data_IF_919623257443
#
_entry.id   IF_919623257443
#
_cell.length_a   1.000
_cell.length_b   1.000
_cell.length_c   1.000
_cell.angle_alpha   90.00
_cell.angle_beta   90.00
_cell.angle_gamma   90.00
#
_symmetry.space_group_name_H-M   'P 1'
#
loop_
_entity.id
_entity.type
_entity.pdbx_description
1 polymer ?
#
# COMPACT_ATOMS: atom_id res chain seq x y z
N UNK A 1 5.20 -18.58 -10.93
CA UNK A 1 5.93 -17.96 -11.93
C UNK A 1 6.97 -18.64 -12.53
N UNK A 2 7.07 -18.31 -13.69
CA UNK A 2 7.59 -19.52 -15.01
C UNK A 2 8.75 -19.36 -15.01
N UNK A 3 9.67 -18.99 -13.94
CA UNK A 3 11.24 -18.32 -14.06
C UNK A 3 11.80 -17.56 -15.26
N UNK A 4 11.02 -16.93 -16.12
CA UNK A 4 11.71 -16.79 -17.20
C UNK A 4 11.89 -14.82 -16.65
N UNK A 5 13.49 -14.89 -16.81
CA UNK A 5 14.07 -13.67 -16.71
C UNK A 5 13.57 -12.77 -17.78
N UNK A 6 13.21 -11.13 -17.47
CA UNK A 6 12.68 -10.21 -18.58
C UNK A 6 13.78 -8.83 -17.71
N UNK A 7 14.06 -8.20 -19.05
CA UNK A 7 14.96 -7.16 -18.84
C UNK A 7 13.72 -6.42 -18.49
N UNK A 8 13.85 -5.15 -17.61
CA UNK A 8 13.08 -4.15 -17.53
C UNK A 8 13.99 -2.50 -17.77
N UNK A 9 15.00 -2.99 -18.59
CA UNK A 9 15.57 -1.28 -18.88
C UNK A 9 14.71 -0.40 -19.49
N UNK A 10 13.85 -0.75 -20.35
CA UNK A 10 13.07 0.03 -21.64
C UNK A 10 12.01 0.60 -20.38
N UNK A 11 11.48 0.35 -19.09
CA UNK A 11 10.67 0.41 -18.08
C UNK A 11 11.16 1.05 -16.81
N UNK A 12 11.73 1.32 -16.68
CA UNK A 12 12.64 2.12 -15.72
C UNK A 12 12.37 3.77 -15.77
N UNK A 13 11.71 4.24 -14.63
CA UNK A 13 11.27 5.58 -15.15
C UNK A 13 12.41 6.80 -14.54
N UNK A 14 13.46 6.54 -14.06
CA UNK A 14 14.17 7.21 -13.86
C UNK A 14 15.60 6.68 -12.96
N UNK A 15 16.64 6.98 -13.48
CA UNK A 15 18.43 6.44 -12.54
C UNK A 15 18.22 6.78 -11.11
N UNK A 16 18.67 5.56 -10.46
CA UNK A 16 18.96 5.42 -9.09
C UNK A 16 20.29 5.47 -9.14
N UNK A 17 20.86 5.45 -7.70
CA UNK A 17 22.16 5.43 -6.78
C UNK A 17 22.56 3.86 -7.15
N UNK A 18 23.93 3.86 -7.76
CA UNK A 18 24.23 2.27 -7.88
C UNK A 18 24.34 0.93 -7.05
N UNK A 19 24.12 1.81 -5.95
CA UNK A 19 23.87 0.56 -4.37
C UNK A 19 22.79 0.48 -4.63
N UNK A 20 21.28 0.70 -5.46
CA UNK A 20 20.20 0.64 -5.45
C UNK A 20 19.47 -0.08 -5.97
N UNK A 21 18.45 -0.69 -5.91
CA UNK A 21 18.22 -1.78 -7.04
C UNK A 21 16.85 -1.54 -7.50
N UNK A 22 16.38 -1.43 -8.45
CA UNK A 22 14.66 -1.84 -8.82
C UNK A 22 14.35 -3.38 -8.76
N UNK A 23 12.86 -3.43 -8.51
CA UNK A 23 11.98 -4.58 -8.52
C UNK A 23 10.99 -4.16 -8.36
N UNK A 24 9.94 -5.42 -9.14
CA UNK A 24 8.61 -5.50 -9.50
C UNK A 24 7.82 -5.51 -8.00
N UNK A 25 7.04 -4.60 -7.49
CA UNK A 25 6.32 -4.38 -5.95
C UNK A 25 5.91 -6.13 -5.70
N UNK A 26 5.47 -6.94 -6.84
CA UNK A 26 4.93 -7.81 -6.46
C UNK A 26 6.03 -9.60 -5.80
N UNK A 27 7.36 -9.04 -6.49
CA UNK A 27 8.67 -9.55 -5.74
C UNK A 27 8.87 -9.22 -4.50
N UNK A 28 8.81 -7.71 -4.43
CA UNK A 28 9.24 -6.70 -3.19
C UNK A 28 8.24 -7.13 -1.45
N UNK A 29 6.94 -7.36 -1.61
CA UNK A 29 6.12 -7.47 -0.89
C UNK A 29 5.39 -8.92 -0.80
N UNK A 30 5.14 -8.96 -0.21
CA UNK A 30 4.40 -10.30 0.32
C UNK A 30 2.64 -9.78 0.54
N UNK A 31 1.88 -10.49 -0.39
CA UNK A 31 0.36 -10.53 -0.54
C UNK A 31 0.18 -11.17 0.72
N UNK A 32 -1.01 -10.61 1.35
CA UNK A 32 -1.85 -10.80 2.36
C UNK A 32 -3.39 -11.28 2.11
N UNK A 33 -3.79 -10.41 0.91
CA UNK A 33 -5.05 -10.44 0.50
C UNK A 33 -6.40 -11.66 0.47
N UNK A 34 -5.47 -12.90 0.29
CA UNK A 34 -6.67 -14.33 0.06
C UNK A 34 -6.76 -14.42 2.06
N UNK A 35 -6.00 -13.52 3.10
CA UNK A 35 -6.55 -13.68 4.63
C UNK A 35 -7.96 -12.84 4.54
N UNK A 36 -7.70 -11.77 3.85
CA UNK A 36 -8.95 -10.86 4.08
C UNK A 36 -10.88 -11.45 4.03
N UNK A 37 -11.33 -11.09 5.01
CA UNK A 37 -12.53 -11.61 4.81
C UNK A 37 -14.03 -10.28 5.17
N UNK A 38 -14.39 -9.88 3.97
CA UNK A 38 -15.38 -8.64 3.78
C UNK A 38 -16.34 -8.87 4.46
N UNK A 39 -16.72 -7.93 5.24
CA UNK A 39 -18.05 -7.74 5.84
C UNK A 39 -18.96 -7.15 5.80
N UNK A 40 -20.63 -7.21 5.39
CA UNK A 40 -21.76 -6.37 4.30
C UNK A 40 -21.59 -4.93 6.03
N UNK A 41 -21.94 -4.42 5.59
CA UNK A 41 -22.57 -3.42 6.02
C UNK A 41 -23.94 -3.94 7.71
N UNK A 42 -24.86 -4.66 6.78
CA UNK A 42 -25.74 -5.29 7.94
C UNK A 42 -24.91 -6.52 9.07
N UNK A 43 -23.76 -7.08 8.36
CA UNK A 43 -23.14 -8.17 9.53
C UNK A 43 -22.46 -7.16 10.61
N UNK A 44 -21.48 -6.29 10.50
CA UNK A 44 -21.23 -5.27 11.34
C UNK A 44 -22.22 -4.10 12.09
N UNK A 45 -23.40 -3.90 11.59
CA UNK A 45 -24.18 -3.19 12.62
C UNK A 45 -24.55 -3.82 14.02
N UNK A 46 -24.35 -5.35 13.76
CA UNK A 46 -24.69 -6.20 14.80
C UNK A 46 -23.69 -6.89 15.56
N UNK A 47 -22.21 -6.51 15.28
CA UNK A 47 -20.85 -6.46 16.00
C UNK A 47 -20.94 -5.33 17.10
N UNK A 48 -20.24 -5.61 17.98
CA UNK A 48 -19.60 -5.01 19.07
C UNK A 48 -18.36 -3.71 18.67
N UNK A 49 -18.44 -2.49 18.60
CA UNK A 49 -17.09 -1.98 17.76
C UNK A 49 -15.60 -1.92 18.91
N UNK A 50 -15.11 -2.75 18.83
CA UNK A 50 -13.97 -2.55 19.58
C UNK A 50 -12.84 -2.62 18.51
N UNK A 51 -12.38 -2.88 17.64
CA UNK A 51 -11.39 -2.99 16.66
C UNK A 51 -11.98 -2.38 14.93
N UNK A 52 -10.76 -1.79 14.79
CA UNK A 52 -10.92 -1.00 13.63
C UNK A 52 -11.05 -2.03 12.54
N UNK A 53 -12.06 -1.37 11.47
CA UNK A 53 -12.38 -2.25 10.29
C UNK A 53 -12.07 -1.42 9.52
N UNK A 54 -10.99 -1.43 8.28
CA UNK A 54 -10.21 -0.96 7.36
C UNK A 54 -10.42 -0.97 6.09
N UNK A 55 -11.18 0.10 5.23
CA UNK A 55 -11.15 0.17 3.75
C UNK A 55 -10.27 0.27 2.65
N UNK A 56 -10.66 0.99 1.20
CA UNK A 56 -9.21 1.87 0.58
C UNK A 56 -8.84 2.76 1.18
N UNK A 57 -9.57 3.75 1.70
CA UNK A 57 -8.66 5.09 2.75
C UNK A 57 -8.80 5.03 3.98
N UNK A 58 -8.89 4.39 4.62
CA UNK A 58 -8.57 3.97 6.15
C UNK A 58 -9.70 3.08 6.78
N UNK A 59 -10.08 3.95 8.42
CA UNK A 59 -10.75 2.85 9.03
C UNK A 59 -12.26 3.33 8.76
N UNK A 60 -13.10 2.45 8.42
CA UNK A 60 -14.66 3.19 7.97
C UNK A 60 -15.74 2.04 8.69
N UNK A 61 -15.45 1.68 9.49
CA UNK A 61 -15.98 1.15 11.03
C UNK A 61 -15.33 -0.11 12.11
N UNK A 62 -15.87 -0.18 12.96
CA UNK A 62 -15.47 -0.78 13.46
C UNK A 62 -16.23 -2.47 13.71
N UNK A 63 -15.63 -3.59 14.20
CA UNK A 63 -15.78 -4.54 14.45
C UNK A 63 -15.41 -5.22 15.87
N UNK A 64 -15.70 -6.51 16.58
CA UNK A 64 -15.84 -7.48 17.50
C UNK A 64 -14.73 -8.09 17.64
N UNK A 65 -13.80 -8.62 16.38
CA UNK A 65 -12.90 -9.45 16.68
C UNK A 65 -12.03 -8.62 15.20
N UNK A 66 -10.64 -9.38 15.08
CA UNK A 66 -9.69 -8.89 14.06
C UNK A 66 -9.11 -9.82 13.56
N UNK A 67 -8.81 -9.99 12.39
CA UNK A 67 -8.21 -10.71 11.15
C UNK A 67 -6.21 -10.41 11.53
N UNK A 68 -5.96 -9.57 11.79
CA UNK A 68 -4.21 -8.87 11.97
C UNK A 68 -4.18 -8.75 13.11
N UNK A 69 -2.84 -8.46 13.65
CA UNK A 69 -2.28 -8.14 15.03
C UNK A 69 -1.05 -7.56 14.31
N UNK A 70 -0.40 -7.04 13.83
CA UNK A 70 1.31 -6.73 13.44
C UNK A 70 1.17 -5.61 11.85
N UNK A 71 1.92 -4.89 11.94
CA UNK A 71 2.11 -3.62 11.43
C UNK A 71 1.86 -4.22 9.88
N UNK A 72 1.24 -3.84 9.07
CA UNK A 72 1.19 -4.47 7.79
C UNK A 72 0.30 -3.08 6.75
N UNK A 73 1.41 -2.90 5.68
CA UNK A 73 0.71 -1.95 4.40
C UNK A 73 -0.57 -2.00 4.00
N UNK A 74 -1.43 -1.30 3.87
CA UNK A 74 -2.90 -1.50 3.27
C UNK A 74 -2.55 -0.73 2.12
N UNK A 75 -3.17 -0.94 1.28
CA UNK A 75 -3.10 0.32 -0.37
C UNK A 75 -4.51 -0.10 -1.03
N UNK A 76 -5.05 1.04 -1.15
CA UNK A 76 -6.66 1.17 -1.48
C UNK A 76 -6.40 0.63 -2.65
N UNK A 77 -7.56 -0.43 -3.16
CA UNK A 77 -7.59 -0.98 -4.47
C UNK A 77 -8.86 -0.80 -5.56
N UNK A 78 -9.69 0.52 -4.50
CA UNK A 78 -10.77 0.91 -5.73
C UNK A 78 -10.97 2.27 -5.40
N UNK A 79 -12.01 2.76 -6.05
CA UNK A 79 -12.61 4.24 -5.49
C UNK A 79 -11.81 5.33 -6.24
N UNK A 80 -12.61 6.53 -5.91
CA UNK A 80 -11.91 7.58 -7.03
C UNK A 80 -10.67 8.33 -6.12
N UNK A 81 -10.26 7.74 -4.89
CA UNK A 81 -8.92 8.56 -4.46
C UNK A 81 -8.25 7.74 -4.77
N UNK A 82 -8.14 6.78 -5.64
CA UNK A 82 -7.00 6.35 -6.69
C UNK A 82 -6.53 7.70 -7.00
N UNK A 83 -7.49 8.07 -7.99
CA UNK A 83 -7.34 9.18 -9.32
C UNK A 83 -7.00 10.50 -8.34
N UNK A 84 -7.92 10.89 -7.51
CA UNK A 84 -8.04 12.24 -6.96
C UNK A 84 -6.67 12.65 -6.02
N UNK A 85 -6.75 11.85 -5.28
CA UNK A 85 -5.42 11.29 -4.28
C UNK A 85 -5.64 12.55 -2.93
N UNK A 86 -6.72 12.47 -2.68
CA UNK A 86 -7.49 13.68 -1.45
C UNK A 86 -7.22 13.11 -0.55
N UNK A 87 -6.85 11.71 0.10
CA UNK A 87 -6.14 10.89 1.24
C UNK A 87 -5.20 10.42 0.84
N UNK A 88 -4.36 9.84 1.28
CA UNK A 88 -2.77 8.86 1.10
C UNK A 88 -3.81 7.39 0.89
N UNK A 89 -2.76 6.92 -1.03
CA UNK A 89 -3.34 5.72 -1.22
C UNK A 89 -3.00 4.30 -0.62
N UNK A 90 -1.76 4.95 0.58
CA UNK A 90 -1.39 3.91 1.28
C UNK A 90 -0.72 3.83 2.24
N UNK A 91 -1.38 3.16 3.39
CA UNK A 91 -0.96 3.62 4.74
C UNK A 91 -0.84 2.60 5.97
N UNK A 92 -0.04 2.39 6.70
CA UNK A 92 0.14 1.41 7.87
C UNK A 92 -1.13 1.27 8.79
N UNK A 93 -1.67 -0.01 8.62
CA UNK A 93 -2.27 -0.27 10.18
C UNK A 93 -1.36 -0.59 10.77
N UNK A 94 -1.90 -0.59 12.32
CA UNK A 94 -1.09 -1.27 13.10
C UNK A 94 -2.17 -1.57 14.40
N UNK A 95 -1.54 -2.70 15.53
CA UNK A 95 -2.41 -3.54 16.74
C UNK A 95 -2.66 -4.20 16.24
N UNK A 96 -4.57 -4.25 16.10
CA UNK A 96 -5.66 -5.50 16.38
C UNK A 96 -6.70 -4.83 15.00
N UNK A 97 -7.18 -5.01 14.18
CA UNK A 97 -7.62 -4.95 13.11
C UNK A 97 -8.30 -6.03 12.45
N UNK A 98 -9.48 -5.40 11.24
CA UNK A 98 -9.87 -6.16 10.44
C UNK A 98 -9.89 -5.38 9.19
N UNK A 99 -9.85 -6.08 7.65
CA UNK A 99 -9.23 -5.40 6.75
C UNK A 99 -10.75 -5.90 5.65
N UNK A 100 -11.33 -5.09 5.00
CA UNK A 100 -12.18 -5.40 3.56
C UNK A 100 -11.62 -5.98 2.30
N UNK A 101 -12.40 -6.46 1.66
CA UNK A 101 -12.00 -6.17 0.02
C UNK A 101 -11.32 -5.09 -0.58
N UNK A 102 -11.58 -3.78 -0.42
CA UNK A 102 -11.47 -2.41 -1.03
C UNK A 102 -9.72 -2.18 -0.74
N UNK A 103 -9.05 -2.91 0.19
CA UNK A 103 -7.70 -2.14 -0.10
C UNK A 103 -6.34 -3.67 -0.02
N UNK A 104 -5.76 -3.66 -0.65
CA UNK A 104 -4.63 -4.77 -0.58
C UNK A 104 -3.69 -5.05 0.97
N UNK A 105 -3.80 -6.04 1.07
CA UNK A 105 -2.82 -6.05 2.86
C UNK A 105 -1.46 -6.86 2.31
N UNK A 106 -0.64 -6.09 2.77
CA UNK A 106 0.72 -6.41 2.31
C UNK A 106 1.61 -6.04 3.38
N UNK A 107 2.57 -6.95 3.06
CA UNK A 107 3.90 -7.63 4.22
C UNK A 107 4.87 -7.07 3.38
N UNK A 108 6.13 -6.40 4.40
CA UNK A 108 7.47 -6.57 3.96
C UNK A 108 8.35 -7.83 4.26
N UNK A 109 8.62 -7.70 2.64
CA UNK A 109 10.24 -8.96 2.74
C UNK A 109 11.48 -8.46 3.30
N UNK A 110 12.69 -9.35 3.63
CA UNK A 110 13.48 -9.01 4.64
C UNK A 110 14.23 -7.25 4.18
N UNK A 111 14.43 -6.36 5.05
CA UNK A 111 14.92 -5.46 4.99
C UNK A 111 14.49 -4.11 3.93
N UNK A 112 12.88 -4.13 3.69
CA UNK A 112 11.80 -3.31 3.16
C UNK A 112 11.30 -2.57 3.91
N UNK A 113 11.24 -1.29 4.44
CA UNK A 113 10.19 -0.33 5.72
C UNK A 113 9.21 -0.26 4.66
N UNK A 114 7.89 -0.58 5.51
CA UNK A 114 7.21 -0.66 5.29
C UNK A 114 6.54 1.46 5.11
N UNK A 115 7.11 1.80 6.21
CA UNK A 115 7.00 3.22 5.62
C UNK A 115 7.69 3.99 4.39
N UNK A 116 8.78 3.56 3.89
CA UNK A 116 9.62 3.69 2.53
C UNK A 116 8.65 3.34 1.49
N UNK A 117 7.75 2.28 1.89
CA UNK A 117 6.86 1.62 0.85
C UNK A 117 5.53 2.45 0.48
N UNK A 118 5.31 2.56 1.90
CA UNK A 118 4.32 3.59 1.91
C UNK A 118 4.28 4.97 1.03
N UNK A 119 4.93 5.53 1.69
CA UNK A 119 5.89 7.04 0.69
C UNK A 119 6.06 6.68 -0.34
N UNK A 120 6.54 5.75 -1.13
CA UNK A 120 6.67 5.40 -2.45
C UNK A 120 5.71 5.37 -3.19
N UNK A 121 4.58 4.48 -3.27
CA UNK A 121 3.02 4.68 -2.86
C UNK A 121 2.34 5.86 -3.62
N UNK A 122 2.50 6.31 -2.21
CA UNK A 122 1.68 7.43 -2.14
C UNK A 122 2.39 8.87 -2.80
N UNK A 123 3.76 8.92 -3.69
CA UNK A 123 4.13 10.05 -4.11
C UNK A 123 4.17 9.46 -5.79
N UNK A 124 4.01 8.27 -6.28
CA UNK A 124 3.81 8.00 -7.83
C UNK A 124 2.67 8.23 -8.76
N UNK A 125 2.97 8.39 -9.55
CA UNK A 125 1.42 8.18 -10.32
C UNK A 125 1.01 7.15 -10.88
N UNK A 126 -0.15 6.96 -10.05
CA UNK A 126 -0.88 5.26 -10.00
C UNK A 126 -1.70 5.40 -11.28
N UNK A 127 -1.99 6.23 -11.91
CA UNK A 127 -2.90 6.45 -13.76
C UNK A 127 -2.30 5.24 -14.23
N UNK A 128 -1.19 5.09 -14.87
CA UNK A 128 -0.96 3.59 -15.41
C UNK A 128 -1.47 2.20 -14.79
N UNK A 129 -1.63 2.63 -13.61
CA UNK A 129 -1.94 0.85 -13.03
C UNK A 129 -3.09 1.10 -12.79
N UNK A 130 -4.39 2.00 -13.07
CA UNK A 130 -5.64 1.99 -12.37
C UNK A 130 -6.90 1.39 -14.36
N UNK A 131 -7.45 0.76 -14.15
CA UNK A 131 -8.25 0.83 -14.51
C UNK A 131 -9.85 1.01 -14.40
N UNK A 132 -11.05 0.90 -15.45
CA UNK A 132 -12.08 1.29 -15.25
C UNK A 132 -12.42 3.19 -14.69
N UNK A 133 -13.02 3.94 -15.68
CA UNK A 133 -13.18 5.18 -15.22
C UNK A 133 -14.47 5.50 -14.48
N UNK A 134 -15.56 4.53 -14.68
CA UNK A 134 -16.61 5.15 -13.23
C UNK A 134 -16.19 4.92 -11.86
N UNK A 135 -15.47 3.21 -12.14
CA UNK A 135 -15.21 2.94 -10.95
C UNK A 135 -13.61 2.24 -11.11
N UNK A 136 -12.79 3.18 -10.61
CA UNK A 136 -11.13 3.16 -10.98
C UNK A 136 -10.77 2.22 -9.65
N UNK A 137 -10.49 1.30 -10.30
CA UNK A 137 -9.74 0.00 -9.93
C UNK A 137 -8.52 -0.33 -10.02
N UNK A 138 -7.51 -0.75 -9.36
CA UNK A 138 -6.13 -1.62 -9.31
C UNK A 138 -6.20 -2.62 -8.78
N UNK A 139 -6.06 -3.82 -9.33
CA UNK A 139 -5.85 -4.59 -9.24
C UNK A 139 -4.83 -5.61 -8.26
N UNK A 140 -5.00 -7.03 -8.17
CA UNK A 140 -3.21 -7.30 -7.94
C UNK A 140 -2.39 -7.37 -9.18
N UNK A 141 -2.76 -7.85 -10.14
CA UNK A 141 -1.83 -7.67 -10.97
C UNK A 141 -1.21 -6.27 -11.70
N UNK A 142 -1.73 -5.34 -11.55
CA UNK A 142 -1.44 -3.92 -11.65
C UNK A 142 -0.35 -3.44 -10.58
N UNK A 143 -0.90 -3.69 -9.51
CA UNK A 143 -0.10 -3.19 -8.55
C UNK A 143 1.18 -4.04 -8.49
N UNK A 144 1.05 -5.90 -8.23
CA UNK A 144 2.30 -6.07 -8.79
C UNK A 144 3.54 -5.77 -9.60
N UNK A 145 2.88 -4.96 -10.86
CA UNK A 145 3.83 -4.91 -11.75
C UNK A 145 4.13 -3.26 -11.57
N UNK A 146 4.10 -2.65 -10.80
CA UNK A 146 4.64 -1.17 -10.58
C UNK A 146 6.45 -1.97 -10.07
N UNK A 147 7.38 -0.78 -10.54
CA UNK A 147 8.45 -0.35 -10.52
C UNK A 147 8.49 0.11 -8.85
N UNK A 148 9.34 -0.37 -7.88
CA UNK A 148 9.51 0.06 -6.88
C UNK A 148 11.33 -0.15 -6.65
N UNK A 149 12.59 1.41 -6.22
CA UNK A 149 13.42 1.64 -6.30
C UNK A 149 13.53 0.70 -5.08
N UNK A 150 14.62 0.05 -4.38
CA UNK A 150 14.86 -0.85 -3.22
C UNK A 150 16.71 0.06 -3.08
N UNK A 151 16.64 1.19 -2.41
CA UNK A 151 17.55 1.48 -1.23
C UNK A 151 18.03 0.85 -0.37
N UNK A 152 19.67 0.64 0.17
CA UNK A 152 20.03 0.04 1.20
C UNK A 152 18.99 0.38 2.69
N UNK A 153 19.11 -0.45 3.56
CA UNK A 153 17.93 -0.26 4.65
C UNK A 153 18.34 1.01 5.77
N UNK A 154 19.49 1.58 5.40
CA UNK A 154 19.94 2.78 6.28
C UNK A 154 19.33 4.19 5.51
N UNK A 155 19.66 3.62 4.19
CA UNK A 155 18.73 4.95 3.49
C UNK A 155 17.34 5.08 3.66
N UNK A 156 16.71 3.75 3.04
CA UNK A 156 15.17 3.99 3.47
C UNK A 156 14.70 4.74 4.91
N UNK A 157 15.66 4.19 5.98
CA UNK A 157 15.03 4.84 7.34
C UNK A 157 15.43 6.61 6.92
N UNK A 158 16.86 6.73 6.49
CA UNK A 158 16.61 8.62 6.24
C UNK A 158 15.70 9.15 5.75
N UNK A 159 14.94 8.40 4.38
CA UNK A 159 14.22 9.33 3.65
C UNK A 159 12.74 9.23 3.99
N UNK A 160 12.42 8.37 4.85
CA UNK A 160 11.37 8.43 5.85
C UNK A 160 11.56 9.82 6.70
N UNK A 161 12.74 9.83 7.51
CA UNK A 161 12.98 10.62 8.71
C UNK A 161 12.59 12.21 8.19
N UNK A 162 13.57 12.20 6.75
CA UNK A 162 13.39 13.66 5.94
C UNK A 162 12.05 13.65 5.90
N UNK A 163 11.15 12.65 5.25
CA UNK A 163 9.69 13.12 4.54
C UNK A 163 8.89 13.55 6.00
N UNK A 164 9.13 12.96 7.42
CA UNK A 164 8.20 13.27 8.75
C UNK A 164 8.83 14.77 9.11
N UNK A 165 9.56 15.01 8.92
CA UNK A 165 10.39 16.08 9.32
C UNK A 165 9.86 17.80 8.29
N UNK A 166 9.73 17.26 6.74
CA UNK A 166 9.19 18.37 5.76
C UNK A 166 7.84 18.44 6.08
N UNK A 167 6.67 16.91 6.04
CA UNK A 167 5.12 17.02 5.63
C UNK A 167 4.57 17.92 6.98
N UNK A 168 4.85 17.90 7.91
CA UNK A 168 4.27 19.07 9.04
C UNK A 168 4.56 20.32 8.75
N UNK A 169 5.55 21.21 7.68
CA UNK A 169 6.28 22.31 7.67
C UNK A 169 5.31 22.24 6.23
N UNK A 170 5.25 21.72 5.58
CA UNK A 170 4.39 22.04 4.44
C UNK A 170 2.78 22.17 4.46
N UNK A 171 2.09 21.40 5.70
CA UNK A 171 0.54 21.33 5.89
C UNK A 171 0.17 22.70 6.62
N UNK A 172 1.39 23.23 7.47
CA UNK A 172 0.60 24.64 8.00
C UNK A 172 1.15 26.03 7.39
N UNK A 173 1.51 25.75 5.79
CA UNK A 173 1.54 26.86 4.84
C UNK A 173 0.53 26.90 4.22
#
# INVERSE_FOLDING_TARGET
MDGTERCIDDEIPFEIPQNWAWARFGTAMINRDAERIPLSVNEREKLQKIYDYYGASGVIDKVDRYLFSKPLLLIGEDGANLLTRSKPIAFIARGQYWVNNHAHVLDSSVGLLLEYVAAYINAINLAPYVTGTAQPKMNQEKMNSILIPIPPTSEQLRIVQKIEEIFPVIANM
#
